data_IF_709906114107
#
_entry.id   IF_709906114107
#
_cell.length_a   1.000
_cell.length_b   1.000
_cell.length_c   1.000
_cell.angle_alpha   90.00
_cell.angle_beta   90.00
_cell.angle_gamma   90.00
#
_symmetry.space_group_name_H-M   'P 1'
#
loop_
_entity.id
_entity.type
_entity.pdbx_description
1 polymer ?
#
# COMPACT_ATOMS: atom_id res chain seq x y z
N UNK A 1 -8.25 15.39 -13.73
CA UNK A 1 -7.13 14.40 -13.35
C UNK A 1 -7.09 13.89 -12.84
N UNK A 2 -7.70 12.50 -12.15
CA UNK A 2 -7.73 12.33 -10.93
C UNK A 2 -7.58 11.12 -10.43
N UNK A 3 -5.92 11.48 -9.01
CA UNK A 3 -5.40 10.44 -8.72
C UNK A 3 -5.94 9.17 -7.98
N UNK A 4 -5.74 8.18 -8.08
CA UNK A 4 -6.74 7.02 -7.37
C UNK A 4 -5.85 6.98 -6.53
N UNK A 5 -6.80 7.45 -5.32
CA UNK A 5 -6.63 7.05 -3.62
C UNK A 5 -6.67 5.62 -3.45
N UNK A 6 -5.98 4.91 -3.30
CA UNK A 6 -6.44 3.55 -2.72
C UNK A 6 -6.02 3.19 -1.41
N UNK A 7 -7.42 3.11 -0.25
CA UNK A 7 -7.09 2.79 1.09
C UNK A 7 -7.57 1.71 1.81
N UNK A 8 -7.03 1.25 2.58
CA UNK A 8 -6.87 0.15 2.90
C UNK A 8 -7.16 -0.67 4.05
N UNK A 9 -8.51 -0.93 5.06
CA UNK A 9 -9.23 -1.82 6.14
C UNK A 9 -10.32 -2.30 5.76
N UNK A 10 -9.92 -3.69 6.38
CA UNK A 10 -11.13 -4.60 6.28
C UNK A 10 -12.38 -4.45 7.15
N UNK A 11 -13.60 -4.95 7.10
CA UNK A 11 -14.95 -5.05 7.80
C UNK A 11 -15.78 -5.72 7.82
N UNK A 12 -15.73 -7.07 8.62
CA UNK A 12 -16.96 -7.48 9.06
C UNK A 12 -17.99 -7.67 9.52
N UNK A 13 -19.01 -6.85 9.55
CA UNK A 13 -19.83 -6.68 10.10
C UNK A 13 -21.05 -7.16 11.04
N UNK A 14 -20.50 -7.68 12.43
CA UNK A 14 -21.32 -7.94 13.44
C UNK A 14 -21.67 -6.76 14.17
N UNK A 15 -23.02 -7.19 15.03
CA UNK A 15 -23.32 -6.51 15.62
C UNK A 15 -22.76 -6.68 16.99
N UNK A 16 -20.80 -6.39 17.42
CA UNK A 16 -20.83 -6.53 19.01
C UNK A 16 -20.88 -5.76 19.83
N UNK A 17 -21.44 -5.70 21.23
CA UNK A 17 -21.47 -5.10 22.06
C UNK A 17 -20.16 -3.98 22.50
N UNK A 18 -19.96 -3.29 22.72
CA UNK A 18 -18.61 -2.19 23.00
C UNK A 18 -18.02 -3.14 23.90
N UNK A 19 -17.06 -3.87 23.90
CA UNK A 19 -16.24 -4.08 25.04
C UNK A 19 -15.23 -3.68 25.03
N UNK A 20 -14.24 -2.53 26.23
CA UNK A 20 -12.93 -2.08 26.19
C UNK A 20 -12.65 -2.86 25.37
N UNK A 21 -11.29 -2.09 24.46
CA UNK A 21 -10.44 -2.49 24.52
C UNK A 21 -10.40 -2.76 22.70
N UNK A 22 -11.49 -2.40 21.96
CA UNK A 22 -11.02 -2.76 20.77
C UNK A 22 -11.33 -1.93 19.87
N UNK A 23 -10.15 -2.09 18.92
CA UNK A 23 -9.86 -1.14 18.25
C UNK A 23 -10.24 -1.59 16.59
N UNK A 24 -11.05 -1.14 16.01
CA UNK A 24 -12.06 -1.09 14.64
C UNK A 24 -11.23 -0.37 13.39
N UNK A 25 -11.65 -1.31 12.35
CA UNK A 25 -10.18 -0.78 11.52
C UNK A 25 -11.51 -0.55 10.02
N UNK A 26 -11.74 0.53 9.08
CA UNK A 26 -12.55 0.64 8.06
C UNK A 26 -12.15 1.11 7.05
N UNK A 27 -12.22 0.69 5.66
CA UNK A 27 -11.42 1.03 4.41
C UNK A 27 -12.22 1.56 3.36
N UNK A 28 -11.81 2.88 2.69
CA UNK A 28 -12.94 3.17 2.12
C UNK A 28 -11.86 3.73 0.91
N UNK A 29 -12.32 3.02 -0.27
CA UNK A 29 -11.34 2.95 -1.50
C UNK A 29 -12.26 4.23 -2.47
N UNK A 30 -12.91 4.54 -2.04
CA UNK A 30 -13.42 6.12 -2.80
C UNK A 30 -13.09 7.08 -2.01
N UNK A 31 -13.00 8.33 -2.91
CA UNK A 31 -12.48 9.59 -2.29
C UNK A 31 -13.62 10.04 -1.29
N UNK A 32 -12.86 10.42 -0.24
CA UNK A 32 -13.67 11.40 1.40
C UNK A 32 -15.13 11.99 0.68
N UNK A 33 -15.41 12.74 -0.25
CA UNK A 33 -16.25 13.09 -0.94
C UNK A 33 -17.34 12.41 -1.22
N UNK A 34 -17.36 10.87 -1.25
CA UNK A 34 -18.17 10.33 -1.62
C UNK A 34 -18.75 9.63 -0.64
N UNK A 35 -18.32 9.75 0.61
CA UNK A 35 -18.53 9.28 1.81
C UNK A 35 -19.83 9.97 2.36
N UNK A 36 -21.16 9.19 2.69
CA UNK A 36 -21.57 9.89 4.20
C UNK A 36 -21.37 10.90 4.79
N UNK A 37 -21.12 11.95 5.63
CA UNK A 37 -20.90 12.35 6.23
C UNK A 37 -21.33 11.64 8.21
N UNK A 38 -22.27 11.27 8.10
CA UNK A 38 -22.26 10.26 9.27
C UNK A 38 -21.67 9.65 9.58
N UNK A 39 -21.16 8.61 8.68
CA UNK A 39 -20.26 7.42 8.80
C UNK A 39 -18.66 7.86 9.25
N UNK A 40 -18.50 9.39 9.27
CA UNK A 40 -17.61 9.92 9.61
C UNK A 40 -17.17 10.87 10.95
N UNK A 41 -18.34 10.88 11.29
CA UNK A 41 -18.68 11.51 12.50
C UNK A 41 -17.77 11.35 13.58
N UNK A 42 -17.32 12.09 14.41
CA UNK A 42 -16.27 11.68 15.82
C UNK A 42 -17.43 11.02 16.53
N UNK A 43 -16.63 9.97 17.41
CA UNK A 43 -17.12 8.69 17.94
C UNK A 43 -17.42 7.42 17.27
N UNK A 44 -17.88 7.86 15.70
CA UNK A 44 -17.64 6.56 14.89
C UNK A 44 -15.82 5.99 14.49
N UNK A 45 -15.20 7.38 14.09
CA UNK A 45 -13.66 7.64 13.74
C UNK A 45 -13.00 8.46 14.13
N UNK A 46 -12.26 8.23 14.79
CA UNK A 46 -11.46 9.02 16.08
C UNK A 46 -9.98 9.85 15.03
N UNK A 47 -9.92 8.80 14.07
CA UNK A 47 -8.25 9.05 13.08
C UNK A 47 -8.59 8.39 11.88
N UNK A 48 -7.89 9.43 10.96
CA UNK A 48 -8.09 9.45 8.91
C UNK A 48 -6.48 9.39 8.80
N UNK A 49 -6.35 8.38 8.16
CA UNK A 49 -4.67 8.35 7.39
C UNK A 49 -5.14 8.23 5.75
N UNK A 50 -4.34 8.80 5.11
CA UNK A 50 -4.27 8.47 4.27
C UNK A 50 -3.02 8.03 3.73
N UNK A 51 -3.22 6.62 2.76
CA UNK A 51 -2.28 5.94 2.22
C UNK A 51 -2.08 6.38 0.99
N UNK A 52 -0.73 6.73 0.23
CA UNK A 52 -0.76 7.04 -0.81
C UNK A 52 -0.13 6.30 -1.67
N UNK A 53 0.81 6.56 -2.48
CA UNK A 53 1.69 5.78 -4.11
C UNK A 53 2.87 5.51 -2.78
N UNK A 54 3.80 4.64 -3.28
CA UNK A 54 5.35 4.41 -2.38
C UNK A 54 6.20 5.41 -2.95
N UNK A 55 7.02 6.39 -1.93
CA UNK A 55 7.95 7.00 -1.70
C UNK A 55 8.80 5.77 -2.23
N UNK A 56 10.14 6.12 -2.54
CA UNK A 56 11.45 5.80 -2.83
C UNK A 56 11.79 5.07 -1.63
N UNK A 57 12.08 5.91 -0.68
CA UNK A 57 12.18 5.04 0.49
C UNK A 57 10.99 3.56 1.21
N UNK A 58 10.06 3.91 0.67
CA UNK A 58 9.48 2.54 0.99
C UNK A 58 9.31 1.36 -0.14
N UNK A 59 9.77 1.62 -1.58
CA UNK A 59 10.30 0.96 -2.23
C UNK A 59 11.25 0.05 -1.31
N UNK A 60 12.29 0.70 -1.41
CA UNK A 60 13.69 -0.13 -0.97
C UNK A 60 13.55 -0.89 0.46
N UNK A 61 12.83 0.07 1.19
CA UNK A 61 12.54 -0.58 2.72
C UNK A 61 11.72 -2.05 1.75
N UNK A 62 10.50 -2.13 1.36
CA UNK A 62 9.59 -3.11 1.04
C UNK A 62 10.75 -4.40 0.30
N UNK A 63 11.43 -3.60 -0.25
CA UNK A 63 12.65 -4.66 -1.20
C UNK A 63 13.40 -5.09 -0.38
N UNK A 64 14.03 -4.67 0.14
CA UNK A 64 14.87 -5.75 1.45
C UNK A 64 14.31 -6.14 2.42
N UNK A 65 13.45 -5.86 2.78
CA UNK A 65 11.94 -6.93 3.53
C UNK A 65 12.16 -7.95 3.12
N UNK A 66 11.86 -8.05 1.90
CA UNK A 66 11.54 -9.06 0.81
C UNK A 66 12.54 -9.84 0.31
N UNK A 67 13.37 -9.51 0.31
CA UNK A 67 14.82 -10.19 -0.18
C UNK A 67 15.99 -9.95 0.87
N UNK A 68 16.32 -9.93 1.82
CA UNK A 68 17.16 -10.09 3.15
C UNK A 68 18.48 -10.24 2.85
N UNK A 69 18.64 -11.26 1.98
CA UNK A 69 20.07 -11.68 0.97
C UNK A 69 20.69 -10.40 0.19
N UNK A 70 19.97 -9.84 -0.07
CA UNK A 70 20.25 -8.65 -1.29
C UNK A 70 20.88 -7.36 -1.09
N UNK A 71 22.25 -7.22 -0.96
CA UNK A 71 22.73 -5.65 -0.65
C UNK A 71 21.57 -4.10 -1.00
N UNK A 72 21.73 -3.36 -0.21
CA UNK A 72 20.79 -2.03 0.35
C UNK A 72 21.12 -1.54 -1.45
N UNK A 73 22.22 -1.62 -2.25
CA UNK A 73 22.36 -0.98 -3.47
C UNK A 73 21.56 -1.68 -4.69
N UNK A 74 20.93 -2.87 -4.24
CA UNK A 74 19.63 -3.26 -4.94
C UNK A 74 18.33 -2.93 -5.10
N UNK A 75 18.31 -2.14 -3.53
CA UNK A 75 16.93 -2.08 -2.66
C UNK A 75 16.56 -0.10 -3.63
N UNK A 76 17.86 0.15 -3.65
CA UNK A 76 17.78 1.66 -4.24
C UNK A 76 17.27 1.60 -5.70
N UNK A 77 18.40 0.71 -6.74
CA UNK A 77 18.43 0.22 -7.80
C UNK A 77 16.86 -0.19 -8.41
N UNK A 78 16.33 -1.11 -7.78
CA UNK A 78 14.79 -1.08 -7.83
C UNK A 78 13.87 0.18 -7.96
N UNK A 79 13.95 1.03 -6.51
CA UNK A 79 12.98 1.83 -6.43
C UNK A 79 13.25 3.14 -7.72
N UNK A 80 14.60 3.41 -7.94
CA UNK A 80 15.00 4.65 -8.61
C UNK A 80 14.27 3.67 -10.11
N UNK A 81 14.35 2.16 -10.48
CA UNK A 81 14.06 2.36 -11.60
C UNK A 81 12.11 2.07 -11.33
N UNK A 82 11.67 1.73 -10.44
CA UNK A 82 10.19 1.67 -10.33
C UNK A 82 9.68 3.05 -10.41
N UNK A 83 10.80 3.93 -9.81
CA UNK A 83 9.96 5.46 -9.67
C UNK A 83 10.11 6.01 -11.44
N UNK A 84 11.06 5.44 -11.96
CA UNK A 84 11.14 5.83 -13.21
C UNK A 84 10.28 5.44 -14.67
N UNK A 85 9.49 4.34 -13.89
CA UNK A 85 8.56 3.83 -14.69
C UNK A 85 7.27 4.41 -14.92
N UNK A 86 6.65 4.69 -13.16
CA UNK A 86 5.53 5.57 -12.77
C UNK A 86 5.71 6.01 -11.40
N UNK A 87 5.51 7.28 -11.11
CA UNK A 87 5.27 7.59 -9.71
C UNK A 87 4.03 7.35 -9.09
N UNK A 88 3.61 6.42 -9.78
CA UNK A 88 2.05 6.14 -9.20
C UNK A 88 1.78 4.82 -8.62
N UNK A 89 2.55 3.79 -8.22
CA UNK A 89 3.18 3.12 -7.67
C UNK A 89 2.17 2.75 -6.01
N UNK A 90 1.27 1.55 -5.99
CA UNK A 90 0.61 1.24 -5.11
C UNK A 90 1.43 0.53 -4.12
N UNK A 91 1.66 -0.41 -2.81
CA UNK A 91 2.62 -1.01 -1.97
C UNK A 91 1.74 -2.50 -2.57
N UNK A 92 0.31 -2.68 -3.13
CA UNK A 92 -0.18 -3.39 -3.21
C UNK A 92 0.47 -4.28 -4.68
N UNK A 93 0.76 -3.40 -5.57
CA UNK A 93 1.20 -3.99 -6.78
C UNK A 93 2.83 -4.31 -6.75
N UNK A 94 3.33 -3.77 -5.84
CA UNK A 94 4.66 -4.29 -5.66
C UNK A 94 5.15 -5.10 -4.62
N UNK A 95 3.93 -5.52 -4.02
CA UNK A 95 3.91 -6.98 -2.95
C UNK A 95 3.70 -8.05 -4.17
N UNK A 96 2.58 -7.40 -4.97
CA UNK A 96 2.20 -8.75 -6.48
C UNK A 96 3.52 -9.21 -7.20
N UNK A 97 4.53 -8.03 -7.31
CA UNK A 97 5.64 -8.08 -8.00
C UNK A 97 5.73 -9.18 -7.59
N UNK A 98 6.61 -8.93 -6.41
CA UNK A 98 7.71 -9.78 -5.58
C UNK A 98 6.97 -11.10 -5.37
N UNK A 99 5.87 -11.19 -5.15
CA UNK A 99 5.21 -12.80 -5.36
C UNK A 99 5.43 -13.54 -6.59
N UNK A 100 5.34 -12.71 -7.79
CA UNK A 100 6.02 -13.53 -8.58
C UNK A 100 7.16 -13.80 -8.93
N UNK A 101 8.68 -13.02 -8.73
CA UNK A 101 9.43 -13.61 -8.61
C UNK A 101 10.33 -13.49 -7.36
N UNK A 102 9.74 -14.43 -6.31
CA UNK A 102 10.04 -14.88 -5.49
C UNK A 102 11.30 -15.17 -4.56
N UNK A 103 12.10 -15.75 -5.77
CA UNK A 103 13.50 -16.40 -5.83
C UNK A 103 14.19 -15.76 -6.10
N UNK A 104 13.90 -14.84 -7.46
CA UNK A 104 15.09 -14.04 -8.05
C UNK A 104 14.62 -12.10 -8.16
N UNK A 105 15.23 -11.69 -7.18
CA UNK A 105 15.34 -10.32 -7.04
C UNK A 105 15.86 -9.84 -8.16
N UNK A 106 17.00 -10.35 -8.82
CA UNK A 106 17.39 -9.80 -10.12
C UNK A 106 16.48 -9.19 -11.19
N UNK A 107 15.63 -10.57 -11.72
CA UNK A 107 14.48 -10.90 -12.20
C UNK A 107 13.20 -9.53 -12.03
N UNK A 108 13.19 -9.09 -10.67
CA UNK A 108 12.57 -8.55 -9.88
C UNK A 108 12.91 -7.20 -10.36
N UNK A 109 13.99 -6.85 -10.64
CA UNK A 109 14.03 -5.50 -10.97
C UNK A 109 14.06 -5.33 -12.61
N UNK A 110 15.08 -6.42 -13.44
CA UNK A 110 14.45 -5.98 -14.81
C UNK A 110 13.00 -5.93 -15.60
N UNK A 111 11.88 -6.32 -14.76
CA UNK A 111 10.76 -6.44 -14.59
C UNK A 111 10.17 -5.53 -13.95
N UNK A 112 10.69 -4.32 -13.55
CA UNK A 112 9.99 -3.29 -13.22
C UNK A 112 8.50 -2.69 -13.54
N UNK A 113 8.65 -3.16 -15.52
CA UNK A 113 7.53 -2.45 -15.79
C UNK A 113 6.58 -3.10 -15.56
N UNK A 114 6.43 -4.84 -15.27
CA UNK A 114 5.22 -5.37 -14.59
C UNK A 114 4.20 -5.34 -13.52
N UNK A 115 4.80 -4.04 -12.65
CA UNK A 115 4.12 -3.89 -11.70
C UNK A 115 2.92 -3.11 -11.94
N UNK A 116 3.03 -2.14 -13.14
CA UNK A 116 1.69 -1.22 -13.57
C UNK A 116 0.72 -1.82 -14.25
N UNK A 117 1.51 -3.32 -14.93
CA UNK A 117 0.69 -3.71 -16.26
C UNK A 117 -0.93 -4.55 -15.48
#
# INVERSE_FOLDING_TARGET
>A
MGTLKQFTLYCGIRPLAVTPGFLCYLRVFVSPLRLDPALIRPGRVDHKQFVGYCSHWQLSQMFQRFYPEQPAARAEEFADRALAVSDTISAAQVQGHFLLYKLEPLQAIENVQRIIM
#
